data_IF_928046344912
#
_entry.id   IF_928046344912
#
_cell.length_a   1.000
_cell.length_b   1.000
_cell.length_c   1.000
_cell.angle_alpha   90.00
_cell.angle_beta   90.00
_cell.angle_gamma   90.00
#
_symmetry.space_group_name_H-M   'P 1'
#
loop_
_entity.id
_entity.type
_entity.pdbx_description
1 polymer ?
#
# COMPACT_ATOMS: atom_id res chain seq x y z
N UNK A 1 0.31 -11.16 -20.08
CA UNK A 1 0.29 -9.76 -20.38
C UNK A 1 -0.30 -9.22 -18.83
N UNK A 2 0.45 -8.51 -17.82
CA UNK A 2 -0.10 -7.68 -16.77
C UNK A 2 -1.14 -6.78 -17.43
N UNK A 3 -2.42 -6.80 -16.77
CA UNK A 3 -3.63 -5.89 -17.16
C UNK A 3 -3.41 -4.80 -16.78
N UNK A 4 -2.79 -4.50 -15.47
CA UNK A 4 -2.59 -3.36 -15.20
C UNK A 4 -1.80 -2.92 -13.75
N UNK A 5 -1.20 -2.57 -13.37
CA UNK A 5 0.08 -2.23 -11.88
C UNK A 5 -0.82 -2.74 -10.61
N UNK A 6 -2.06 -2.70 -10.60
CA UNK A 6 -2.65 -3.48 -9.56
C UNK A 6 -3.07 -4.54 -9.61
N UNK A 7 -2.94 -5.26 -10.93
CA UNK A 7 -3.20 -6.37 -10.97
C UNK A 7 -1.66 -7.16 -11.30
N UNK A 8 -0.60 -6.85 -10.68
CA UNK A 8 1.10 -7.40 -10.78
C UNK A 8 0.99 -8.63 -9.79
N UNK A 9 1.75 -9.40 -9.81
CA UNK A 9 2.65 -10.66 -9.24
C UNK A 9 3.72 -9.91 -8.33
N UNK A 10 3.78 -9.28 -7.34
CA UNK A 10 5.33 -9.13 -6.91
C UNK A 10 5.84 -10.49 -6.86
N UNK A 11 7.76 -10.24 -7.40
CA UNK A 11 8.33 -11.85 -7.35
C UNK A 11 8.16 -12.21 -5.58
N UNK A 12 9.07 -13.27 -5.66
CA UNK A 12 9.63 -13.67 -4.02
C UNK A 12 10.19 -12.35 -3.44
N UNK A 13 10.30 -12.09 -2.54
CA UNK A 13 10.86 -11.27 -1.42
C UNK A 13 12.11 -10.84 -1.47
N UNK A 14 13.08 -10.34 -2.08
CA UNK A 14 14.51 -10.40 -1.81
C UNK A 14 15.23 -10.57 -0.50
N UNK A 15 16.54 -11.21 -0.65
CA UNK A 15 17.41 -11.37 0.70
C UNK A 15 17.52 -10.20 1.40
N UNK A 16 17.06 -9.73 1.95
CA UNK A 16 17.14 -8.28 3.24
C UNK A 16 17.78 -8.59 4.66
N UNK A 17 18.35 -8.03 5.33
CA UNK A 17 18.46 -8.32 7.00
C UNK A 17 17.31 -8.08 7.39
N UNK A 18 16.44 -8.65 7.86
CA UNK A 18 15.24 -8.34 9.21
C UNK A 18 15.95 -8.62 10.62
N UNK A 19 15.31 -7.00 11.14
CA UNK A 19 15.38 -6.81 12.53
C UNK A 19 14.99 -7.95 13.56
N UNK A 20 16.00 -7.88 14.84
CA UNK A 20 15.34 -8.97 15.33
C UNK A 20 13.77 -8.68 16.32
N UNK A 21 13.24 -9.96 15.77
CA UNK A 21 11.59 -10.07 16.47
C UNK A 21 11.39 -9.68 17.81
N UNK A 22 10.75 -8.38 18.28
CA UNK A 22 10.97 -8.24 19.73
C UNK A 22 9.44 -9.27 20.18
N UNK A 23 9.87 -9.48 21.45
CA UNK A 23 9.47 -10.31 22.33
C UNK A 23 7.49 -9.66 22.96
N UNK A 24 7.14 -10.29 23.25
CA UNK A 24 5.87 -9.86 23.82
C UNK A 24 5.85 -10.05 24.98
N UNK A 25 6.04 -9.42 26.13
CA UNK A 25 6.01 -9.71 27.47
C UNK A 25 5.05 -10.43 28.21
N UNK A 26 3.69 -9.25 27.80
CA UNK A 26 2.37 -10.43 28.16
C UNK A 26 2.13 -11.53 27.89
N UNK A 27 2.10 -12.61 28.86
CA UNK A 27 1.88 -14.16 28.34
C UNK A 27 0.47 -14.02 27.70
N UNK A 28 -0.51 -13.64 28.20
CA UNK A 28 -1.85 -14.10 27.45
C UNK A 28 -1.60 -13.27 26.59
N UNK A 29 -1.02 -11.70 25.93
CA UNK A 29 -1.55 -11.61 24.81
C UNK A 29 -0.67 -12.47 24.09
N UNK A 30 0.46 -12.87 24.09
CA UNK A 30 1.43 -14.12 23.41
C UNK A 30 1.21 -15.09 22.84
N UNK A 31 0.39 -15.21 23.84
CA UNK A 31 -0.74 -16.85 23.78
C UNK A 31 -1.92 -16.58 22.55
N UNK A 32 -2.57 -15.58 23.10
CA UNK A 32 -3.59 -15.10 22.02
C UNK A 32 -3.02 -14.80 20.40
N UNK A 33 -2.06 -14.01 20.30
CA UNK A 33 -1.24 -13.98 19.43
C UNK A 33 -1.69 -14.93 18.27
N UNK A 34 -0.54 -16.31 18.67
CA UNK A 34 -0.29 -17.67 18.41
C UNK A 34 -1.43 -18.65 18.49
N UNK A 35 -2.46 -17.81 19.12
CA UNK A 35 -3.92 -19.16 18.71
C UNK A 35 -4.70 -18.71 17.58
N UNK A 36 -4.90 -19.95 16.80
CA UNK A 36 -6.04 -19.64 15.61
C UNK A 36 -7.34 -20.16 16.05
N UNK A 37 -8.23 -20.15 15.27
CA UNK A 37 -9.41 -20.24 15.87
C UNK A 37 -10.16 -21.68 15.68
N UNK A 38 -9.46 -22.53 15.13
CA UNK A 38 -9.48 -23.59 15.04
C UNK A 38 -8.83 -24.48 16.17
N UNK A 39 -8.56 -23.79 17.04
CA UNK A 39 -8.23 -24.22 18.48
C UNK A 39 -9.89 -24.70 19.13
N UNK A 40 -10.49 -23.31 19.23
CA UNK A 40 -11.14 -23.58 19.88
C UNK A 40 -12.83 -23.58 19.51
N UNK A 41 -12.74 -25.06 18.24
CA UNK A 41 -13.62 -25.67 17.51
C UNK A 41 -14.86 -24.42 17.38
N UNK A 42 -15.27 -23.80 17.75
CA UNK A 42 -16.47 -22.96 17.45
C UNK A 42 -16.92 -22.14 16.42
N UNK A 43 -18.16 -22.70 16.27
CA UNK A 43 -19.12 -22.05 14.94
C UNK A 43 -18.70 -20.54 15.49
N UNK A 44 -18.54 -19.62 14.76
CA UNK A 44 -18.82 -17.64 14.55
C UNK A 44 -19.86 -17.52 13.35
N UNK A 45 -19.87 -16.73 13.60
CA UNK A 45 -20.93 -15.63 13.22
C UNK A 45 -20.40 -14.52 12.79
N UNK A 46 -19.66 -14.27 11.64
CA UNK A 46 -18.79 -13.06 11.66
C UNK A 46 -20.10 -11.74 11.00
N UNK A 47 -21.37 -11.91 10.95
CA UNK A 47 -22.04 -10.88 10.88
C UNK A 47 -22.52 -10.37 12.14
N UNK A 48 -22.23 -11.01 13.46
CA UNK A 48 -23.09 -10.82 14.32
C UNK A 48 -22.56 -9.47 15.12
N UNK A 49 -23.69 -8.77 15.41
CA UNK A 49 -23.54 -7.49 16.41
C UNK A 49 -24.24 -7.61 17.95
N UNK A 50 -23.56 -8.47 18.54
CA UNK A 50 -23.70 -8.84 20.02
C UNK A 50 -22.59 -8.82 21.15
N UNK A 51 -22.67 -8.09 21.68
CA UNK A 51 -21.57 -7.12 22.67
C UNK A 51 -21.60 -8.43 23.62
N UNK A 52 -22.98 -9.25 24.06
CA UNK A 52 -22.48 -9.95 25.49
C UNK A 52 -21.69 -11.35 25.50
N UNK A 53 -21.42 -12.04 24.30
CA UNK A 53 -20.54 -13.27 24.01
C UNK A 53 -19.39 -13.05 24.34
N UNK A 54 -18.34 -13.68 25.22
CA UNK A 54 -17.09 -13.62 25.31
C UNK A 54 -16.67 -14.66 24.09
N UNK A 55 -15.95 -13.84 23.26
CA UNK A 55 -15.30 -14.29 22.37
C UNK A 55 -13.94 -15.13 22.67
N UNK A 56 -13.65 -16.24 21.73
CA UNK A 56 -12.61 -17.15 22.28
C UNK A 56 -11.57 -16.31 22.09
N UNK A 57 -10.54 -16.18 23.23
CA UNK A 57 -8.53 -15.95 22.71
C UNK A 57 -7.98 -16.43 21.84
N UNK A 58 -8.00 -15.65 20.41
CA UNK A 58 -7.76 -16.10 19.61
C UNK A 58 -6.94 -14.75 18.67
N UNK A 59 -6.40 -14.91 17.52
CA UNK A 59 -5.52 -14.30 17.24
C UNK A 59 -6.56 -13.00 15.90
N UNK A 60 -8.13 -13.17 15.95
CA UNK A 60 -8.76 -12.79 14.75
C UNK A 60 -9.23 -11.65 15.54
N UNK A 61 -9.48 -11.23 16.96
CA UNK A 61 -9.12 -9.60 16.96
C UNK A 61 -8.14 -8.92 16.86
N UNK A 62 -6.82 -9.71 16.86
CA UNK A 62 -5.53 -8.64 17.15
C UNK A 62 -5.20 -8.57 15.51
N UNK A 63 -5.51 -9.38 14.90
CA UNK A 63 -5.13 -9.07 13.37
C UNK A 63 -5.98 -8.12 13.03
N UNK A 64 -7.25 -8.10 13.10
CA UNK A 64 -7.66 -6.59 12.85
C UNK A 64 -7.56 -5.58 13.13
N UNK A 65 -6.95 -5.53 14.45
CA UNK A 65 -6.12 -3.88 15.19
C UNK A 65 -5.06 -4.10 14.43
N UNK A 66 -3.97 -5.43 13.69
CA UNK A 66 -3.11 -5.25 13.77
C UNK A 66 -2.84 -5.22 12.10
N UNK A 67 -4.01 -5.07 11.00
CA UNK A 67 -4.21 -4.55 9.68
C UNK A 67 -4.44 -3.32 9.87
N UNK A 68 -5.30 -2.42 10.52
CA UNK A 68 -5.43 -0.96 10.80
C UNK A 68 -3.99 -0.29 11.05
N UNK A 69 -3.08 -1.15 11.87
CA UNK A 69 -1.82 -0.62 12.41
C UNK A 69 -0.74 -0.27 11.43
N UNK A 70 -1.12 -1.66 11.10
CA UNK A 70 0.12 -1.84 10.05
C UNK A 70 -0.04 -0.95 8.46
N UNK A 71 -1.43 -1.03 8.14
CA UNK A 71 -1.89 -0.10 7.24
C UNK A 71 -1.64 1.35 7.88
N UNK A 72 -1.53 2.18 8.28
CA UNK A 72 -1.19 3.22 8.89
C UNK A 72 0.30 3.85 8.84
N UNK A 73 1.07 2.67 9.24
CA UNK A 73 2.40 2.80 8.98
C UNK A 73 3.05 2.48 7.86
N UNK A 74 2.47 1.40 7.06
CA UNK A 74 2.83 1.74 5.87
C UNK A 74 2.31 2.72 4.68
N UNK A 75 1.66 3.64 5.22
CA UNK A 75 0.79 4.99 4.46
C UNK A 75 1.85 5.73 4.82
N UNK A 76 2.51 6.15 6.09
CA UNK A 76 3.16 7.20 6.52
C UNK A 76 4.73 6.53 5.89
N UNK A 77 5.12 5.36 6.62
CA UNK A 77 6.24 5.06 5.19
C UNK A 77 6.38 5.45 3.62
N UNK A 78 5.44 5.25 3.19
CA UNK A 78 5.20 5.88 1.96
C UNK A 78 5.66 6.96 1.50
N UNK A 79 4.74 7.90 1.95
CA UNK A 79 4.86 9.28 2.33
C UNK A 79 5.96 9.79 2.57
N UNK A 80 6.63 9.15 3.24
CA UNK A 80 8.29 9.64 3.63
C UNK A 80 9.30 9.33 2.57
N UNK A 81 9.15 7.95 2.32
CA UNK A 81 9.81 7.80 1.19
C UNK A 81 9.85 8.53 -0.46
N UNK A 82 8.42 8.39 -0.63
CA UNK A 82 8.37 8.65 -1.74
C UNK A 82 7.16 10.09 -1.97
N UNK A 83 7.53 11.36 -1.61
CA UNK A 83 6.42 12.70 -0.90
C UNK A 83 5.88 12.62 -2.27
N UNK A 84 6.30 12.56 -3.42
CA UNK A 84 6.15 13.07 -4.75
C UNK A 84 5.18 12.16 -5.54
N UNK A 85 5.05 11.21 -5.09
CA UNK A 85 4.11 9.37 -5.64
C UNK A 85 2.77 10.24 -5.35
N UNK A 86 1.99 9.91 -6.00
CA UNK A 86 0.66 10.49 -6.84
C UNK A 86 -0.39 9.35 -5.89
N UNK A 87 -1.02 9.79 -5.37
CA UNK A 87 -1.86 9.02 -3.93
C UNK A 87 -2.51 7.29 -4.75
N UNK A 88 -3.22 7.72 -6.03
CA UNK A 88 -3.43 6.28 -6.60
C UNK A 88 -2.29 5.28 -6.55
N UNK A 89 -0.93 5.89 -7.56
CA UNK A 89 0.06 4.65 -7.43
C UNK A 89 0.57 4.57 -6.09
N UNK A 90 0.42 5.54 -5.26
CA UNK A 90 0.51 5.15 -3.86
C UNK A 90 0.23 3.79 -2.61
N UNK A 91 -1.73 3.92 -3.51
CA UNK A 91 -2.33 3.14 -2.59
C UNK A 91 -2.34 1.86 -3.63
N UNK A 92 -2.07 1.74 -4.99
CA UNK A 92 -1.21 0.61 -5.39
C UNK A 92 -0.24 -0.31 -5.02
N UNK A 93 0.95 0.66 -4.66
CA UNK A 93 2.23 0.39 -4.40
C UNK A 93 1.97 -0.18 -2.67
N UNK A 94 0.97 0.43 -1.30
CA UNK A 94 0.72 -0.04 -0.37
C UNK A 94 0.21 -1.23 -0.63
N UNK A 95 -0.73 -1.40 -1.33
CA UNK A 95 -1.77 -3.16 -1.19
C UNK A 95 -0.97 -3.89 -1.86
N UNK A 96 0.23 -3.90 -2.62
CA UNK A 96 1.44 -4.49 -3.08
C UNK A 96 2.25 -5.19 -1.92
N UNK A 97 2.64 -4.28 -0.65
CA UNK A 97 2.91 -4.03 1.04
C UNK A 97 2.34 -4.79 1.77
N UNK A 98 1.23 -4.63 1.72
CA UNK A 98 0.32 -5.43 3.05
C UNK A 98 -0.35 -6.28 2.56
N UNK A 99 -0.36 -6.93 0.92
CA UNK A 99 -1.05 -8.06 0.84
C UNK A 99 -0.65 -9.60 1.40
N UNK A 100 -2.00 -10.42 1.67
CA UNK A 100 -1.95 -11.79 2.21
C UNK A 100 -0.15 -12.52 1.70
N UNK A 101 0.17 -12.64 0.56
CA UNK A 101 1.43 -13.03 -0.02
C UNK A 101 2.52 -12.33 0.74
N UNK A 102 2.74 -11.28 0.60
CA UNK A 102 4.04 -10.18 1.13
C UNK A 102 4.20 -10.76 2.45
N UNK A 103 2.57 -10.19 3.54
CA UNK A 103 3.31 -10.76 4.66
C UNK A 103 3.26 -12.16 5.33
N UNK A 104 2.76 -13.20 4.61
CA UNK A 104 3.50 -14.66 4.80
C UNK A 104 4.54 -14.75 4.79
N UNK A 105 5.14 -14.45 3.48
CA UNK A 105 6.61 -14.39 3.00
C UNK A 105 7.58 -13.55 4.43
N UNK A 106 6.81 -12.12 5.23
CA UNK A 106 7.83 -12.01 6.26
C UNK A 106 7.70 -12.32 7.36
N UNK A 107 6.27 -12.96 7.53
CA UNK A 107 6.20 -13.91 8.49
C UNK A 107 6.74 -15.17 8.74
N UNK A 108 7.34 -15.99 7.78
CA UNK A 108 8.13 -16.83 7.71
C UNK A 108 9.07 -16.78 7.82
N UNK A 109 9.96 -15.62 7.05
CA UNK A 109 11.21 -15.55 7.26
C UNK A 109 11.80 -15.06 9.08
N UNK A 110 10.79 -14.62 9.47
CA UNK A 110 10.53 -14.20 11.00
C UNK A 110 10.48 -15.35 12.22
N UNK A 111 10.45 -16.33 10.93
CA UNK A 111 9.84 -17.83 11.98
C UNK A 111 8.45 -17.76 13.15
N UNK A 112 7.71 -16.52 12.89
CA UNK A 112 6.40 -16.79 13.87
C UNK A 112 5.42 -17.49 13.97
N UNK A 113 5.64 -18.75 13.12
CA UNK A 113 4.71 -19.60 12.33
C UNK A 113 5.54 -20.76 13.69
N UNK A 114 6.21 -20.46 14.19
CA UNK A 114 6.56 -22.06 14.98
C UNK A 114 5.67 -21.60 16.25
N UNK A 115 5.44 -21.12 16.93
CA UNK A 115 4.41 -20.88 18.26
C UNK A 115 3.05 -20.65 18.10
N UNK A 116 2.63 -21.27 16.76
CA UNK A 116 1.60 -20.83 16.73
C UNK A 116 0.81 -22.69 17.04
N UNK A 117 -0.69 -22.21 17.40
CA UNK A 117 -1.04 -22.89 18.35
C UNK A 117 -2.32 -23.57 17.57
N UNK A 118 -3.34 -24.22 17.14
CA UNK A 118 -4.22 -25.04 16.60
C UNK A 118 -4.64 -25.59 16.65
N UNK A 119 -5.88 -26.52 16.31
CA UNK A 119 -5.91 -28.10 16.77
C UNK A 119 -5.00 -28.84 16.06
N UNK A 120 -5.03 -30.15 16.83
CA UNK A 120 -3.97 -30.98 16.19
C UNK A 120 -4.20 -31.51 15.15
N UNK A 121 -4.99 -31.90 14.06
CA UNK A 121 -6.15 -32.37 13.19
C UNK A 121 -5.23 -31.41 12.30
N UNK A 122 -5.51 -30.20 12.46
CA UNK A 122 -5.62 -28.63 11.71
C UNK A 122 -3.87 -28.00 11.44
N UNK A 123 -3.29 -28.31 12.18
CA UNK A 123 -2.10 -28.05 12.59
C UNK A 123 -0.76 -27.48 11.35
N UNK A 124 -0.65 -28.76 10.80
CA UNK A 124 0.31 -28.25 9.67
C UNK A 124 -0.16 -27.70 8.42
N UNK A 125 -1.48 -27.69 8.40
CA UNK A 125 -2.57 -27.28 7.32
C UNK A 125 -2.57 -25.97 7.64
N UNK A 126 -2.65 -25.29 8.31
CA UNK A 126 -2.74 -23.91 8.70
C UNK A 126 -1.41 -23.33 8.71
N UNK A 127 -0.25 -23.79 9.19
CA UNK A 127 0.77 -23.37 8.83
C UNK A 127 1.10 -23.36 7.59
N UNK A 128 0.46 -23.64 6.75
CA UNK A 128 0.88 -23.47 5.37
C UNK A 128 0.20 -22.62 4.44
N UNK A 129 -1.10 -21.86 5.30
CA UNK A 129 -1.75 -21.40 4.79
C UNK A 129 -1.33 -19.50 4.55
N UNK A 130 -1.04 -19.10 3.59
CA UNK A 130 -1.28 -18.22 3.12
C UNK A 130 -1.55 -16.74 4.20
N UNK A 131 -2.84 -17.41 4.08
CA UNK A 131 -4.03 -16.19 5.14
C UNK A 131 -3.72 -16.27 6.49
N UNK A 132 -3.52 -17.99 7.17
CA UNK A 132 -2.93 -17.59 8.54
C UNK A 132 -1.53 -17.18 8.65
N UNK A 133 -0.35 -17.45 7.87
CA UNK A 133 0.73 -16.98 8.07
C UNK A 133 0.63 -15.10 8.08
N UNK A 134 -0.33 -14.47 7.26
CA UNK A 134 -0.55 -13.53 6.89
C UNK A 134 -1.32 -12.81 8.46
N UNK A 135 -2.22 -13.43 9.00
CA UNK A 135 -2.57 -13.04 9.64
C UNK A 135 -2.38 -12.84 11.31
N UNK A 136 -1.34 -14.07 11.42
CA UNK A 136 -0.30 -13.83 12.45
C UNK A 136 0.84 -12.64 12.43
N UNK A 137 0.80 -12.22 11.72
CA UNK A 137 1.64 -11.22 11.05
C UNK A 137 0.91 -9.89 11.98
N UNK A 138 -0.32 -9.37 11.22
CA UNK A 138 -0.77 -8.66 11.55
C UNK A 138 -1.34 -9.06 13.15
N UNK A 139 -1.51 -10.13 13.66
CA UNK A 139 -1.85 -9.85 15.34
C UNK A 139 -0.70 -9.90 15.85
N UNK A 140 0.63 -10.07 15.76
CA UNK A 140 1.48 -9.81 15.87
C UNK A 140 2.32 -8.55 16.50
N UNK A 141 1.82 -7.59 15.07
CA UNK A 141 2.21 -6.11 15.00
C UNK A 141 0.74 -5.64 16.27
N UNK A 142 -0.36 -6.07 16.16
CA UNK A 142 -1.54 -5.72 17.75
C UNK A 142 -1.05 -5.92 18.72
N UNK A 143 -0.20 -7.08 18.80
CA UNK A 143 0.47 -8.08 19.87
C UNK A 143 1.78 -6.89 20.50
N UNK A 144 2.33 -6.23 19.90
CA UNK A 144 3.77 -5.68 20.46
C UNK A 144 2.54 -3.96 20.47
N UNK A 145 1.67 -3.68 19.86
CA UNK A 145 1.43 -2.35 20.10
C UNK A 145 0.68 -2.41 21.67
N UNK A 146 0.21 -3.61 21.75
CA UNK A 146 -0.64 -3.74 23.37
C UNK A 146 0.20 -4.25 24.37
N UNK A 147 1.13 -4.96 24.23
CA UNK A 147 1.98 -5.08 24.89
C UNK A 147 3.22 -4.06 25.59
N UNK A 148 3.36 -3.14 24.44
CA UNK A 148 3.51 -1.21 24.75
C UNK A 148 3.23 -1.01 25.73
N UNK A 149 2.11 -0.81 25.82
CA UNK A 149 0.80 -0.05 26.54
C UNK A 149 0.39 -0.99 27.83
N UNK A 150 0.50 -2.25 27.76
CA UNK A 150 0.21 -2.63 29.41
C UNK A 150 1.22 -3.49 29.88
N UNK A 151 2.43 -3.88 29.26
CA UNK A 151 3.38 -4.93 29.76
C UNK A 151 3.71 -3.79 30.59
N UNK A 152 4.38 -4.20 32.19
CA UNK A 152 5.36 -2.96 32.94
C UNK A 152 6.97 -2.84 32.01
N UNK A 153 6.99 -3.85 31.24
CA UNK A 153 8.31 -4.26 30.56
C UNK A 153 8.20 -4.48 28.63
N UNK A 154 7.38 -4.07 28.36
CA UNK A 154 7.51 -4.36 26.75
C UNK A 154 8.56 -4.64 25.97
N UNK A 155 8.55 -5.73 25.08
CA UNK A 155 9.90 -6.17 24.58
C UNK A 155 10.55 -6.87 25.37
N UNK A 156 9.98 -7.06 26.31
CA UNK A 156 11.40 -8.19 27.30
C UNK A 156 12.67 -8.42 27.64
N UNK A 157 13.01 -7.27 26.55
CA UNK A 157 14.66 -7.07 26.82
C UNK A 157 14.92 -7.01 28.18
N UNK A 158 15.88 -7.85 28.09
CA UNK A 158 16.74 -8.03 29.46
C UNK A 158 17.57 -7.02 29.11
N UNK A 159 17.38 -5.66 29.35
CA UNK A 159 18.87 -4.94 29.66
C UNK A 159 20.06 -5.63 29.96
N UNK A 160 21.14 -5.37 29.21
CA UNK A 160 22.14 -6.28 29.58
C UNK A 160 22.75 -5.32 30.63
N UNK A 161 23.04 -5.76 31.86
CA UNK A 161 23.22 -4.73 33.02
C UNK A 161 23.15 -3.36 33.27
N UNK A 162 22.16 -2.74 33.50
CA UNK A 162 22.50 -1.45 34.68
C UNK A 162 20.74 -0.99 35.00
N UNK A 163 20.14 -1.86 35.72
CA UNK A 163 19.19 -1.09 36.95
C UNK A 163 19.70 0.24 37.21
N UNK A 164 19.57 1.10 36.95
CA UNK A 164 20.43 2.86 37.29
C UNK A 164 19.04 3.02 38.10
N UNK A 165 18.66 3.08 39.31
CA UNK A 165 18.73 3.68 40.52
C UNK A 165 16.89 4.50 39.72
N UNK A 166 16.46 4.64 41.26
CA UNK A 166 15.26 5.61 41.62
C UNK A 166 15.49 7.21 42.24
N UNK A 167 15.50 7.85 41.71
CA UNK A 167 15.42 9.13 41.98
C UNK A 167 14.22 10.14 42.48
N UNK A 168 13.80 10.36 43.58
CA UNK A 168 12.77 11.49 43.83
C UNK A 168 12.53 12.59 43.19
N UNK A 169 11.24 13.32 43.63
CA UNK A 169 11.13 14.79 42.82
C UNK A 169 12.19 15.94 42.98
N UNK A 170 11.99 16.52 42.18
CA UNK A 170 12.56 18.19 42.63
C UNK A 170 12.18 18.79 41.19
N UNK A 171 11.21 19.76 41.11
CA UNK A 171 11.00 20.72 40.36
C UNK A 171 11.87 22.18 40.90
N UNK A 172 12.85 22.60 38.91
CA UNK A 172 13.08 23.75 39.31
C UNK A 172 12.70 24.34 37.47
N UNK A 173 12.50 25.52 37.50
CA UNK A 173 12.59 26.27 36.49
C UNK A 173 13.77 27.32 35.67
N UNK A 174 13.89 27.58 34.75
CA UNK A 174 14.99 28.60 34.44
C UNK A 174 15.21 28.30 32.51
N UNK A 175 14.65 29.25 32.12
CA UNK A 175 15.18 30.11 30.71
C UNK A 175 15.83 31.34 30.98
N UNK A 176 16.20 32.35 30.19
CA UNK A 176 16.19 31.98 29.09
C UNK A 176 17.57 32.49 27.52
N UNK A 177 17.13 32.42 26.45
CA UNK A 177 18.21 33.52 25.40
C UNK A 177 19.35 32.42 24.39
N UNK A 178 19.70 32.93 23.45
CA UNK A 178 19.12 33.70 22.57
C UNK A 178 19.77 33.00 20.89
N UNK A 179 19.06 33.38 19.95
CA UNK A 179 19.16 33.58 18.52
C UNK A 179 19.98 32.75 17.69
N UNK A 180 19.29 32.49 16.49
CA UNK A 180 20.15 32.21 15.17
C UNK A 180 18.99 31.10 14.30
N UNK A 181 18.86 32.27 13.52
CA UNK A 181 17.94 31.68 12.20
C UNK A 181 18.46 31.76 11.13
N UNK A 182 19.23 30.32 10.78
CA UNK A 182 19.21 30.17 8.91
C UNK A 182 18.28 29.21 8.49
N UNK A 183 18.25 29.64 7.40
CA UNK A 183 17.19 28.49 6.58
C UNK A 183 18.22 27.92 5.37
N UNK A 184 18.20 26.23 5.75
CA UNK A 184 18.99 25.96 4.75
C UNK A 184 17.89 24.48 3.91
N UNK A 185 17.29 24.93 2.70
CA UNK A 185 16.83 24.12 1.81
C UNK A 185 17.37 22.75 1.58
N UNK A 186 17.43 21.71 2.01
CA UNK A 186 17.85 20.58 1.30
C UNK A 186 18.61 19.15 2.42
N UNK A 187 17.90 19.30 3.45
CA UNK A 187 18.26 18.01 4.39
C UNK A 187 17.38 17.60 4.97
N UNK A 188 16.58 17.13 4.87
CA UNK A 188 15.25 16.50 5.63
C UNK A 188 14.99 15.44 5.37
N UNK A 189 15.51 14.75 4.10
CA UNK A 189 15.30 12.76 4.13
C UNK A 189 16.72 12.67 4.89
N UNK A 190 17.37 13.21 4.77
CA UNK A 190 18.74 12.25 5.63
C UNK A 190 18.45 12.32 7.04
N UNK A 191 17.90 13.41 7.84
CA UNK A 191 17.48 13.63 8.95
C UNK A 191 16.79 12.28 10.06
N UNK A 192 15.76 12.43 9.02
CA UNK A 192 14.31 11.01 8.93
C UNK A 192 15.18 9.88 8.93
N UNK A 193 15.99 9.69 8.25
CA UNK A 193 17.19 8.17 8.13
C UNK A 193 17.99 8.07 9.35
N UNK A 194 18.63 9.25 9.93
CA UNK A 194 19.32 9.08 10.83
C UNK A 194 18.49 9.20 12.49
N UNK A 195 17.54 9.56 12.30
CA UNK A 195 16.79 9.37 13.54
C UNK A 195 16.75 7.44 13.72
N UNK A 196 16.53 6.81 12.94
CA UNK A 196 15.67 5.49 12.56
C UNK A 196 16.89 4.45 12.34
N UNK A 197 18.34 4.96 12.27
CA UNK A 197 19.36 3.93 11.97
C UNK A 197 20.00 3.41 13.16
N UNK A 198 18.94 4.18 14.26
CA UNK A 198 19.52 3.22 15.70
C UNK A 198 19.02 2.24 15.90
N UNK A 199 19.72 0.52 15.80
CA UNK A 199 19.10 -0.41 15.97
C UNK A 199 18.59 -1.10 17.22
N UNK A 200 18.10 -0.17 18.06
CA UNK A 200 17.87 -0.52 19.55
C UNK A 200 16.27 0.38 19.46
N UNK A 201 15.45 -0.32 20.40
CA UNK A 201 14.21 0.19 20.07
C UNK A 201 14.28 1.06 21.27
N UNK A 202 13.12 2.40 20.93
CA UNK A 202 13.31 3.91 21.84
C UNK A 202 12.92 3.54 23.74
N UNK A 203 13.76 4.23 24.17
CA UNK A 203 14.02 3.83 25.98
C UNK A 203 12.50 3.97 26.42
N UNK A 204 12.52 3.19 27.20
CA UNK A 204 10.39 3.14 27.85
C UNK A 204 10.90 4.65 28.52
N UNK A 205 10.09 5.94 28.51
CA UNK A 205 9.93 6.25 29.35
C UNK A 205 9.35 6.07 30.42
N UNK A 206 9.42 6.84 32.33
CA UNK A 206 8.55 6.60 32.81
C UNK A 206 7.76 7.21 33.36
N UNK A 207 7.09 7.74 32.25
CA UNK A 207 5.78 8.67 32.29
C UNK A 207 4.18 7.37 32.73
N UNK A 208 3.61 8.11 33.66
CA UNK A 208 2.46 7.41 34.84
C UNK A 208 1.83 6.24 33.11
N UNK A 209 1.32 7.19 32.05
CA UNK A 209 0.56 6.07 31.49
C UNK A 209 0.78 6.21 29.82
N UNK A 210 1.70 5.21 29.22
CA UNK A 210 1.90 4.98 27.23
C UNK A 210 0.74 5.70 27.08
N UNK A 211 1.03 6.27 25.51
CA UNK A 211 -0.34 6.70 25.30
C UNK A 211 0.00 5.62 23.87
N UNK A 212 -0.90 5.63 22.89
CA UNK A 212 -0.91 4.72 21.44
C UNK A 212 -0.17 5.92 20.62
N UNK A 213 0.17 6.89 20.99
CA UNK A 213 1.05 7.64 19.83
C UNK A 213 2.51 6.80 20.08
N UNK A 214 2.55 6.78 21.03
CA UNK A 214 4.51 6.42 21.43
C UNK A 214 4.57 4.59 21.80
N UNK A 215 3.03 3.90 21.50
CA UNK A 215 3.08 2.61 21.22
C UNK A 215 3.47 2.28 19.43
N UNK A 216 2.68 3.38 18.72
CA UNK A 216 2.96 3.06 17.45
C UNK A 216 4.15 3.80 16.90
N UNK A 217 4.84 4.21 17.48
CA UNK A 217 6.33 4.85 17.46
C UNK A 217 6.97 3.78 17.67
N UNK A 218 6.60 2.79 18.84
CA UNK A 218 7.78 1.53 19.26
C UNK A 218 7.51 0.74 17.89
N UNK A 219 6.25 0.17 17.56
CA UNK A 219 5.62 -0.41 16.61
C UNK A 219 6.58 0.05 15.42
N UNK A 220 6.80 0.99 15.07
CA UNK A 220 7.55 1.74 13.53
C UNK A 220 8.81 1.22 13.69
N UNK A 221 9.75 1.16 14.94
CA UNK A 221 11.22 1.08 14.80
C UNK A 221 11.06 -0.63 14.35
N UNK A 222 10.14 -1.65 14.45
CA UNK A 222 10.51 -2.84 14.03
C UNK A 222 9.68 -2.95 12.71
N UNK A 223 8.80 -2.49 12.09
CA UNK A 223 8.13 -2.29 11.14
C UNK A 223 8.75 -1.55 10.00
N UNK A 224 10.17 -0.46 9.87
CA UNK A 224 10.01 0.52 9.16
C UNK A 224 11.51 -0.14 8.10
N UNK A 225 12.02 -1.33 9.41
CA UNK A 225 13.23 -1.59 8.56
C UNK A 225 12.90 -2.61 7.52
N UNK A 226 11.79 -3.29 8.25
CA UNK A 226 11.09 -4.37 6.92
C UNK A 226 10.98 -3.97 5.65
N UNK A 227 9.82 -2.58 5.82
CA UNK A 227 8.86 -2.46 4.80
C UNK A 227 9.56 -1.69 4.10
N UNK A 228 10.76 -0.34 4.56
CA UNK A 228 11.72 0.39 3.44
C UNK A 228 12.48 -0.31 2.58
N UNK A 229 13.22 -1.21 2.69
CA UNK A 229 13.94 -1.99 1.60
C UNK A 229 12.99 -2.94 0.56
N UNK A 230 11.66 -3.13 1.03
CA UNK A 230 10.27 -3.93 0.63
C UNK A 230 9.81 -2.90 -0.55
N UNK A 231 9.40 -1.55 -0.32
CA UNK A 231 8.62 -0.67 -0.46
C UNK A 231 9.83 0.08 -1.77
N UNK A 232 11.37 -0.29 -1.76
CA UNK A 232 12.16 0.04 -3.06
C UNK A 232 11.80 -1.04 -3.85
N UNK A 233 12.32 -2.21 -3.44
CA UNK A 233 12.07 -3.23 -4.05
C UNK A 233 11.13 -3.61 -4.82
N UNK A 234 9.66 -3.03 -4.47
CA UNK A 234 8.05 -3.24 -4.60
C UNK A 234 8.11 -1.96 -6.42
N UNK A 235 8.45 -0.62 -5.73
CA UNK A 235 8.32 0.20 -6.55
C UNK A 235 9.78 -0.29 -7.67
N UNK A 236 10.89 0.09 -7.62
CA UNK A 236 11.85 -0.97 -8.63
C UNK A 236 10.37 -1.67 -9.73
N UNK A 237 10.12 -2.14 -9.45
CA UNK A 237 9.50 -3.44 -9.80
C UNK A 237 7.99 -2.58 -10.67
N UNK A 238 7.73 -1.88 -10.01
CA UNK A 238 6.46 -1.75 -10.35
C UNK A 238 6.71 -0.29 -11.06
N UNK A 239 7.90 0.40 -11.09
CA UNK A 239 8.21 1.23 -12.20
C UNK A 239 8.63 0.67 -13.60
N UNK A 240 9.51 -0.54 -13.33
CA UNK A 240 10.29 -1.32 -14.98
C UNK A 240 8.83 -1.80 -15.23
N UNK A 241 8.04 -2.64 -14.60
CA UNK A 241 6.26 -2.91 -15.69
C UNK A 241 5.58 -1.82 -16.32
N UNK A 242 5.84 -0.65 -15.21
CA UNK A 242 5.36 0.44 -16.18
C UNK A 242 5.62 0.91 -17.45
N UNK A 243 7.14 1.09 -17.51
CA UNK A 243 7.75 0.92 -18.45
C UNK A 243 7.75 0.35 -19.47
N UNK A 244 7.55 -0.98 -19.36
CA UNK A 244 7.33 -2.21 -20.31
C UNK A 244 6.14 -2.13 -20.83
N UNK A 245 4.92 -2.16 -20.16
CA UNK A 245 3.64 -1.59 -20.66
C UNK A 245 3.18 -0.26 -21.42
N UNK A 246 4.13 1.08 -20.91
CA UNK A 246 4.18 2.14 -22.34
C UNK A 246 5.10 1.57 -23.47
N UNK A 247 5.67 1.19 -23.33
CA UNK A 247 6.55 0.71 -24.58
C UNK A 247 5.91 -0.40 -25.07
N UNK A 248 4.88 -1.16 -24.53
CA UNK A 248 4.48 -2.38 -25.26
C UNK A 248 3.34 -1.10 -25.98
N UNK A 249 2.65 -0.35 -25.58
CA UNK A 249 1.87 0.20 -25.94
C UNK A 249 2.28 1.04 -27.13
N UNK A 250 3.59 1.61 -26.97
CA UNK A 250 4.14 2.48 -28.37
C UNK A 250 4.74 1.78 -29.55
N UNK A 251 4.34 -0.01 -29.48
CA UNK A 251 4.72 -0.30 -30.28
C UNK A 251 3.39 -0.80 -31.05
N UNK A 252 2.43 -0.38 -30.64
CA UNK A 252 1.39 0.08 -31.51
C UNK A 252 0.67 1.83 -31.91
N UNK A 253 1.58 1.76 -32.90
CA UNK A 253 1.78 3.21 -33.74
C UNK A 253 1.84 4.40 -32.92
N UNK A 254 3.37 4.94 -33.73
CA UNK A 254 3.03 6.74 -33.22
C UNK A 254 2.18 7.54 -33.38
N UNK A 255 1.20 7.50 -33.06
CA UNK A 255 -0.36 8.04 -33.64
C UNK A 255 -0.98 8.46 -32.35
N UNK A 256 -0.97 8.20 -31.27
CA UNK A 256 -2.20 8.83 -29.94
C UNK A 256 -1.46 9.69 -28.88
N UNK A 257 -2.12 10.37 -28.62
CA UNK A 257 -2.09 11.85 -28.02
C UNK A 257 -1.16 11.35 -26.59
N UNK A 258 -0.07 12.69 -26.71
CA UNK A 258 0.23 12.31 -24.99
C UNK A 258 -0.53 12.18 -24.28
N UNK A 259 -1.29 12.90 -23.58
CA UNK A 259 -2.28 12.87 -22.53
C UNK A 259 -3.64 13.19 -22.85
N UNK A 260 -4.37 12.33 -22.59
CA UNK A 260 -5.89 12.47 -22.75
C UNK A 260 -6.96 14.14 -22.68
N UNK A 261 -5.89 15.21 -22.29
CA UNK A 261 -6.08 16.67 -22.34
C UNK A 261 -6.26 17.01 -23.44
N UNK A 262 -5.24 16.63 -24.47
CA UNK A 262 -5.13 17.07 -25.90
C UNK A 262 -6.23 16.48 -26.72
N UNK A 263 -7.03 15.34 -26.39
CA UNK A 263 -8.53 15.28 -26.76
C UNK A 263 -9.21 15.74 -26.23
N UNK A 264 -9.41 16.81 -25.27
CA UNK A 264 -10.84 17.40 -24.38
C UNK A 264 -11.41 18.29 -25.78
N UNK A 265 -12.90 17.33 -25.97
CA UNK A 265 -13.80 18.24 -27.17
C UNK A 265 -13.24 18.02 -28.46
N UNK A 266 -12.10 16.49 -28.82
CA UNK A 266 -12.09 15.91 -30.38
C UNK A 266 -13.57 15.54 -31.05
N UNK A 267 -14.47 14.63 -29.52
CA UNK A 267 -15.41 14.12 -30.17
C UNK A 267 -16.51 15.07 -30.71
N UNK A 268 -16.59 16.34 -29.59
CA UNK A 268 -17.82 17.60 -29.83
C UNK A 268 -17.05 17.64 -31.48
N UNK A 269 -15.76 18.01 -31.75
CA UNK A 269 -15.10 18.84 -32.82
C UNK A 269 -15.88 17.82 -33.77
N UNK A 270 -15.84 16.68 -34.21
CA UNK A 270 -15.74 15.46 -34.91
C UNK A 270 -16.93 15.53 -35.16
N UNK A 271 -18.35 15.73 -33.95
CA UNK A 271 -19.61 15.25 -34.12
C UNK A 271 -19.99 16.59 -35.54
N UNK A 272 -19.97 17.84 -34.65
CA UNK A 272 -19.90 18.91 -35.88
C UNK A 272 -19.80 18.56 -37.09
N UNK A 273 -18.42 18.97 -37.48
CA UNK A 273 -17.68 18.40 -38.70
C UNK A 273 -18.14 17.92 -39.27
N UNK A 274 -18.77 16.18 -39.08
CA UNK A 274 -19.73 15.35 -40.10
C UNK A 274 -21.02 15.88 -39.94
N UNK A 275 -21.58 16.27 -39.04
CA UNK A 275 -23.33 17.36 -39.38
C UNK A 275 -23.21 17.73 -40.32
N UNK A 276 -22.11 19.14 -40.11
CA UNK A 276 -21.96 20.08 -41.65
C UNK A 276 -21.64 19.62 -42.47
N UNK A 277 -20.70 18.53 -42.90
CA UNK A 277 -20.07 17.88 -44.23
C UNK A 277 -21.31 16.92 -44.81
N UNK A 278 -21.76 16.09 -43.90
CA UNK A 278 -22.33 14.82 -44.71
C UNK A 278 -23.91 14.82 -43.96
N UNK A 279 -24.34 15.39 -42.81
CA UNK A 279 -25.62 15.52 -42.18
C UNK A 279 -25.85 14.13 -41.45
N UNK A 280 -24.54 13.10 -40.72
CA UNK A 280 -24.69 12.46 -40.72
C UNK A 280 -23.55 12.29 -39.15
N UNK A 281 -23.60 11.76 -38.19
CA UNK A 281 -23.11 11.03 -36.91
C UNK A 281 -22.34 10.66 -37.33
N UNK A 282 -21.09 10.57 -36.72
CA UNK A 282 -19.97 9.14 -36.52
C UNK A 282 -20.63 8.22 -35.61
N UNK A 283 -19.86 7.27 -35.87
CA UNK A 283 -20.25 5.75 -35.64
C UNK A 283 -19.37 5.49 -34.29
N UNK A 284 -20.31 5.62 -33.29
CA UNK A 284 -18.82 4.98 -32.31
C UNK A 284 -19.93 3.59 -31.43
N UNK A 285 -18.53 2.83 -31.84
CA UNK A 285 -19.12 1.08 -30.77
C UNK A 285 -17.93 0.91 -29.56
N UNK A 286 -18.27 0.53 -28.67
CA UNK A 286 -17.60 0.14 -27.27
C UNK A 286 -17.67 -1.41 -26.99
N UNK A 287 -16.33 -1.71 -26.35
CA UNK A 287 -16.10 -3.28 -26.19
C UNK A 287 -15.03 -3.15 -24.93
N UNK A 288 -15.18 -3.86 -23.93
CA UNK A 288 -14.56 -3.92 -22.78
C UNK A 288 -13.27 -5.07 -22.83
N UNK A 289 -12.00 -4.26 -22.56
CA UNK A 289 -11.04 -4.97 -22.86
C UNK A 289 -10.16 -5.22 -21.38
N UNK A 290 -10.95 -5.67 -20.56
CA UNK A 290 -10.54 -6.39 -19.78
C UNK A 290 -10.51 -5.30 -18.00
N UNK A 291 -10.08 -5.33 -17.09
CA UNK A 291 -10.47 -4.84 -15.98
C UNK A 291 -10.15 -3.31 -16.08
N UNK A 292 -11.08 -2.27 -15.63
CA UNK A 292 -11.15 -1.24 -15.88
C UNK A 292 -10.63 -0.43 -17.26
N UNK A 293 -10.70 -1.02 -18.32
CA UNK A 293 -10.37 -1.11 -19.90
C UNK A 293 -11.39 -0.81 -20.48
N UNK A 294 -11.70 0.52 -21.50
CA UNK A 294 -12.75 0.47 -22.79
C UNK A 294 -12.15 0.72 -24.48
N UNK A 295 -11.95 -0.15 -25.35
CA UNK A 295 -11.68 0.21 -26.75
C UNK A 295 -12.82 0.99 -27.24
N UNK A 296 -12.63 1.66 -27.40
CA UNK A 296 -13.70 2.43 -28.35
C UNK A 296 -13.48 2.66 -30.14
N UNK A 297 -14.39 2.30 -30.33
CA UNK A 297 -13.84 2.31 -32.51
C UNK A 297 -14.81 3.33 -32.92
N UNK A 298 -14.42 4.63 -33.73
CA UNK A 298 -15.33 5.26 -34.44
C UNK A 298 -15.04 4.92 -35.37
N UNK A 299 -16.54 5.48 -36.27
CA UNK A 299 -16.60 5.10 -37.89
C UNK A 299 -17.14 6.25 -38.49
N UNK A 300 -16.66 6.83 -39.39
CA UNK A 300 -17.01 8.16 -40.21
C UNK A 300 -17.06 8.00 -41.57
N UNK A 301 -18.03 8.06 -42.27
CA UNK A 301 -18.55 8.49 -43.94
C UNK A 301 -18.72 9.65 -43.87
N UNK A 302 -16.99 10.30 -45.08
CA UNK A 302 -17.60 11.46 -45.47
C UNK A 302 -17.38 11.43 -46.93
N UNK A 303 -17.62 11.71 -48.03
CA UNK A 303 -17.62 12.41 -49.31
C UNK A 303 -17.07 10.83 -49.78
N UNK A 304 -17.93 9.87 -49.51
CA UNK A 304 -17.37 8.67 -49.97
C UNK A 304 -16.36 7.81 -49.75
N UNK A 305 -15.68 8.73 -48.51
CA UNK A 305 -14.60 7.91 -48.16
C UNK A 305 -15.03 7.55 -46.51
N UNK A 306 -14.03 5.74 -46.26
CA UNK A 306 -14.48 5.88 -44.86
C UNK A 306 -13.36 6.21 -44.26
N UNK A 307 -13.18 6.34 -43.06
CA UNK A 307 -12.11 6.37 -41.93
C UNK A 307 -12.67 5.71 -40.63
N UNK A 308 -11.77 5.16 -40.20
CA UNK A 308 -11.65 3.94 -39.09
C UNK A 308 -10.87 4.41 -38.28
N UNK A 309 -10.85 4.38 -36.69
CA UNK A 309 -9.86 4.27 -35.80
C UNK A 309 -10.45 3.49 -34.21
N UNK A 310 -9.67 3.12 -33.56
CA UNK A 310 -9.79 2.13 -32.33
C UNK A 310 -8.63 3.22 -31.08
N UNK A 311 -9.51 3.40 -30.17
CA UNK A 311 -8.56 3.75 -28.88
C UNK A 311 -9.07 3.05 -27.58
N UNK A 312 -8.09 2.81 -26.99
CA UNK A 312 -8.19 1.72 -25.48
C UNK A 312 -7.94 3.35 -24.19
N UNK A 313 -8.60 3.11 -23.50
CA UNK A 313 -8.43 3.79 -22.33
C UNK A 313 -9.18 3.84 -21.02
N UNK A 314 -8.96 3.60 -20.03
CA UNK A 314 -9.46 3.92 -18.30
C UNK A 314 -11.09 3.94 -18.40
N UNK A 315 -11.85 4.91 -19.61
CA UNK A 315 -12.80 5.02 -19.53
C UNK A 315 -13.33 5.12 -20.41
N UNK A 316 -14.80 4.99 -21.11
CA UNK A 316 -15.44 5.17 -22.50
C UNK A 316 -15.12 6.33 -22.95
N UNK A 317 -15.41 8.01 -22.44
CA UNK A 317 -14.65 8.94 -22.77
C UNK A 317 -13.77 9.33 -23.26
N UNK A 318 -12.92 8.91 -22.50
CA UNK A 318 -11.70 9.34 -23.26
C UNK A 318 -11.10 8.09 -24.06
N UNK A 319 -11.86 6.96 -23.88
CA UNK A 319 -10.92 6.42 -25.36
C UNK A 319 -12.27 6.95 -26.61
N UNK A 320 -13.00 7.32 -26.21
CA UNK A 320 -14.20 7.81 -27.45
C UNK A 320 -13.61 9.70 -27.54
N UNK A 321 -12.75 10.33 -27.08
CA UNK A 321 -11.92 11.37 -27.18
C UNK A 321 -10.50 11.14 -28.00
N UNK A 322 -10.25 10.45 -27.97
CA UNK A 322 -8.92 10.14 -28.54
C UNK A 322 -9.00 9.25 -29.97
N UNK A 323 -9.70 8.31 -30.26
CA UNK A 323 -11.17 8.05 -31.60
C UNK A 323 -11.18 8.80 -32.56
N UNK A 324 -12.03 9.56 -31.87
CA UNK A 324 -12.38 11.04 -32.60
C UNK A 324 -11.12 11.91 -32.73
N UNK A 325 -10.04 12.11 -32.26
CA UNK A 325 -9.38 12.84 -32.05
C UNK A 325 -8.02 12.37 -33.57
N UNK A 326 -8.36 11.01 -33.28
CA UNK A 326 -7.23 10.29 -34.27
C UNK A 326 -8.02 10.81 -35.93
N UNK A 327 -9.32 10.21 -35.89
CA UNK A 327 -9.62 10.67 -37.30
C UNK A 327 -10.04 12.07 -37.61
N UNK A 328 -9.77 12.68 -36.87
CA UNK A 328 -9.44 14.52 -36.71
C UNK A 328 -8.42 14.93 -37.51
N UNK A 329 -7.25 14.25 -37.10
CA UNK A 329 -6.07 14.40 -37.57
C UNK A 329 -6.10 13.97 -39.31
N UNK A 330 -6.29 12.35 -39.23
CA UNK A 330 -6.47 12.49 -40.51
C UNK A 330 -7.09 13.01 -41.81
N UNK A 331 -8.45 13.81 -41.18
CA UNK A 331 -9.26 14.61 -41.75
C UNK A 331 -8.87 16.31 -42.25
N UNK A 332 -7.46 16.24 -41.31
CA UNK A 332 -6.46 17.94 -41.34
C UNK A 332 -7.49 18.64 -40.41
N UNK A 333 -8.25 18.33 -39.69
CA UNK A 333 -8.97 19.13 -38.94
C UNK A 333 -7.99 20.01 -37.64
N UNK A 334 -8.33 21.76 -38.16
CA UNK A 334 -7.62 22.64 -37.74
C UNK A 334 -7.31 22.28 -35.72
N UNK A 335 -8.32 21.55 -34.88
CA UNK A 335 -8.07 21.50 -33.67
C UNK A 335 -7.43 20.16 -33.40
N UNK A 336 -7.35 19.21 -34.06
CA UNK A 336 -6.40 18.11 -34.53
C UNK A 336 -5.11 17.88 -34.67
N UNK A 337 -4.65 19.29 -35.33
CA UNK A 337 -3.32 19.50 -35.59
C UNK A 337 -2.57 20.33 -34.82
N UNK A 338 -2.89 20.71 -33.47
CA UNK A 338 -2.11 21.87 -32.52
C UNK A 338 -1.41 20.48 -31.78
N UNK A 339 0.01 20.35 -32.29
CA UNK A 339 0.86 19.65 -30.97
C UNK A 339 1.29 20.84 -30.17
#
# INVERSE_FOLDING_TARGET
MVASLAALTLPPLPDFNLPPVPPIADATLKLTVFTHSSWHQSTRNAQALSIGHKLPEDYEKLEHVGDGILGVLVTLLLQDLYPNLPSGSATILKAHLVNNQTLAQICNRERLMENLRAAPSTLYTVKGQVKAQASVFEAYIAGLFYDFLRSPVPGGYKDGGKSVVTIDGGLTRGGPSSDGVAVDEGTETSALESVFKSMALPPLNNLRERTNGQAMDYVAHFVRPIFSPLAHFAFDFMNDMAEELNNSKGARGDDEPASDSFTRGAAAGLNAHCIQVTGQMPQYSYMPKGVNLWECECVVNTDGMYYESAAVRSTKKAAMGVAAWKIGKQLGLRWACVE
#
